data_IF_185411368448
#
_entry.id   IF_185411368448
#
_cell.length_a   1.000
_cell.length_b   1.000
_cell.length_c   1.000
_cell.angle_alpha   90.00
_cell.angle_beta   90.00
_cell.angle_gamma   90.00
#
_symmetry.space_group_name_H-M   'P 1'
#
loop_
_entity.id
_entity.type
_entity.pdbx_description
1 polymer ?
#
# COMPACT_ATOMS: atom_id res chain seq x y z
N UNK A 1 -7.44 -9.66 -26.65
CA UNK A 1 -6.87 -8.49 -25.79
C UNK A 1 -5.95 -9.70 -24.38
N UNK A 2 -6.66 -10.38 -24.08
CA UNK A 2 -5.55 -10.85 -22.93
C UNK A 2 -4.58 -11.66 -23.13
N UNK A 3 -4.69 -12.37 -24.04
CA UNK A 3 -3.46 -12.72 -24.97
C UNK A 3 -2.14 -12.68 -25.35
N UNK A 4 -2.50 -11.18 -25.92
CA UNK A 4 -1.40 -10.22 -26.33
C UNK A 4 -0.85 -9.26 -25.50
N UNK A 5 -1.82 -8.64 -24.36
CA UNK A 5 -1.42 -7.71 -23.88
C UNK A 5 -2.25 -8.48 -21.99
N UNK A 6 -1.97 -9.31 -21.46
CA UNK A 6 -2.20 -10.02 -20.46
C UNK A 6 -1.99 -8.86 -19.22
N UNK A 7 -1.14 -8.06 -18.99
CA UNK A 7 -0.91 -7.48 -17.53
C UNK A 7 -1.47 -5.64 -17.61
N UNK A 8 -1.88 -5.78 -18.91
CA UNK A 8 -2.80 -4.35 -19.30
C UNK A 8 -4.43 -4.92 -18.66
N UNK A 9 -4.35 -5.91 -19.54
CA UNK A 9 -5.52 -6.75 -18.84
C UNK A 9 -6.32 -6.81 -17.85
N UNK A 10 -5.17 -7.29 -17.18
CA UNK A 10 -5.09 -7.51 -15.53
C UNK A 10 -5.75 -5.98 -15.10
N UNK A 11 -4.90 -5.08 -15.26
CA UNK A 11 -4.92 -3.76 -14.59
C UNK A 11 -6.12 -2.79 -15.27
N UNK A 12 -6.81 -3.14 -16.27
CA UNK A 12 -8.31 -3.14 -16.56
C UNK A 12 -9.23 -3.50 -16.37
N UNK A 13 -9.13 -4.56 -15.74
CA UNK A 13 -10.27 -5.25 -14.77
C UNK A 13 -9.93 -4.75 -13.10
N UNK A 14 -8.65 -4.34 -12.51
CA UNK A 14 -8.35 -4.20 -11.01
C UNK A 14 -9.11 -2.57 -11.30
N UNK A 15 -9.22 -1.56 -12.11
CA UNK A 15 -9.60 -0.53 -12.42
C UNK A 15 -10.92 -0.43 -12.01
N UNK A 16 -11.97 -1.08 -12.66
CA UNK A 16 -13.29 -1.33 -13.40
C UNK A 16 -14.01 -2.21 -12.00
N UNK A 17 -13.02 -2.61 -10.65
CA UNK A 17 -13.60 -3.44 -9.53
C UNK A 17 -14.36 -4.53 -10.13
N UNK A 18 -14.17 -4.92 -11.32
CA UNK A 18 -15.17 -5.59 -11.92
C UNK A 18 -14.23 -7.00 -12.17
N UNK A 19 -14.92 -7.92 -12.54
CA UNK A 19 -14.75 -9.65 -12.59
C UNK A 19 -15.28 -10.09 -11.75
N UNK A 20 -14.99 -11.59 -11.81
CA UNK A 20 -15.89 -12.39 -11.02
C UNK A 20 -15.50 -12.85 -9.60
N UNK A 21 -14.19 -12.61 -9.44
CA UNK A 21 -13.21 -12.43 -8.67
C UNK A 21 -12.99 -10.99 -7.85
N UNK A 22 -12.37 -11.03 -6.34
CA UNK A 22 -11.83 -10.22 -5.78
C UNK A 22 -10.33 -9.50 -6.00
N UNK A 23 -9.93 -8.06 -6.50
CA UNK A 23 -9.17 -7.49 -6.45
C UNK A 23 -7.80 -8.17 -6.27
N UNK A 24 -7.58 -8.59 -5.30
CA UNK A 24 -6.21 -9.72 -4.90
C UNK A 24 -6.08 -10.63 -5.17
N UNK A 25 -7.02 -11.36 -6.37
CA UNK A 25 -7.08 -12.36 -7.07
C UNK A 25 -6.12 -12.27 -8.48
N UNK A 26 -6.47 -10.90 -9.29
CA UNK A 26 -6.06 -10.70 -10.64
C UNK A 26 -4.60 -9.88 -9.69
N UNK A 27 -4.52 -9.13 -9.04
CA UNK A 27 -3.00 -9.08 -8.80
C UNK A 27 -1.92 -10.15 -8.50
N UNK A 28 -3.03 -11.14 -7.89
CA UNK A 28 -1.65 -12.53 -7.98
C UNK A 28 -1.88 -12.88 -8.95
N UNK A 29 -2.44 -12.97 -10.00
CA UNK A 29 -2.20 -13.24 -11.50
C UNK A 29 -1.27 -12.60 -12.19
N UNK A 30 -1.15 -11.83 -12.13
CA UNK A 30 -0.19 -10.35 -12.90
C UNK A 30 1.32 -10.86 -12.10
N UNK A 31 1.24 -11.59 -10.83
CA UNK A 31 2.43 -11.40 -10.07
C UNK A 31 3.20 -12.74 -11.10
N UNK A 32 2.36 -14.15 -11.29
CA UNK A 32 2.39 -15.42 -11.66
C UNK A 32 2.55 -14.78 -13.22
N UNK A 33 2.51 -13.69 -13.81
CA UNK A 33 2.88 -13.34 -15.32
C UNK A 33 3.65 -12.43 -15.00
N UNK A 34 5.09 -12.12 -14.05
CA UNK A 34 5.96 -11.63 -14.02
C UNK A 34 5.83 -9.95 -13.78
N UNK A 35 4.72 -10.14 -13.24
CA UNK A 35 4.62 -8.54 -12.59
C UNK A 35 5.26 -8.30 -11.38
N UNK A 36 5.98 -7.13 -11.07
CA UNK A 36 6.26 -6.96 -10.13
C UNK A 36 4.78 -5.92 -9.36
N UNK A 37 4.64 -5.81 -8.22
CA UNK A 37 3.42 -4.96 -8.07
C UNK A 37 3.74 -4.20 -6.79
N UNK A 38 3.76 -2.87 -6.86
CA UNK A 38 3.96 -1.83 -6.28
C UNK A 38 2.75 -1.37 -5.59
N UNK A 39 2.72 -1.19 -3.70
CA UNK A 39 2.03 -0.35 -3.06
C UNK A 39 1.62 1.26 -3.29
N UNK A 40 0.19 1.81 -3.24
CA UNK A 40 0.28 2.92 -3.23
C UNK A 40 1.68 4.04 -2.53
N UNK A 41 1.86 4.78 -4.09
CA UNK A 41 2.97 5.88 -3.16
C UNK A 41 2.65 7.15 -3.51
N UNK A 42 3.05 7.88 -2.98
CA UNK A 42 2.84 9.75 -3.13
C UNK A 42 3.44 9.58 -4.29
N UNK A 43 4.55 9.69 -4.64
CA UNK A 43 5.64 9.56 -5.32
C UNK A 43 4.93 9.74 -6.91
N UNK A 44 4.07 7.79 -6.69
CA UNK A 44 4.25 7.12 -7.89
C UNK A 44 3.48 7.06 -8.64
N UNK A 45 2.12 6.66 -7.61
CA UNK A 45 0.91 6.37 -7.91
C UNK A 45 -0.18 7.60 -8.15
N UNK A 46 -0.97 6.73 -9.39
CA UNK A 46 -2.07 7.61 -9.79
C UNK A 46 -3.29 7.26 -9.20
N UNK A 47 -4.44 8.18 -9.14
CA UNK A 47 -6.26 7.63 -8.75
C UNK A 47 -6.09 6.27 -8.92
N UNK A 48 -6.06 5.47 -10.19
CA UNK A 48 -6.17 4.61 -10.45
C UNK A 48 -5.18 3.62 -10.59
N UNK A 49 -5.27 2.34 -11.27
CA UNK A 49 -3.45 1.75 -11.20
C UNK A 49 -3.00 1.72 -12.36
N UNK A 50 -1.81 1.98 -12.52
CA UNK A 50 -1.18 2.24 -13.68
C UNK A 50 -0.65 1.23 -14.26
N UNK A 51 0.37 0.91 -14.82
CA UNK A 51 0.94 -0.23 -15.71
C UNK A 51 2.22 0.66 -16.29
N UNK A 52 3.51 0.46 -16.34
CA UNK A 52 5.03 0.45 -16.58
C UNK A 52 5.66 -0.23 -16.65
N UNK A 53 5.67 -1.03 -17.61
CA UNK A 53 6.46 -2.00 -18.44
C UNK A 53 6.04 -2.80 -17.64
N UNK A 54 6.90 -3.78 -16.08
CA UNK A 54 6.39 -5.20 -15.88
C UNK A 54 5.92 -4.58 -14.43
N UNK A 55 6.14 -3.46 -14.00
CA UNK A 55 5.82 -2.86 -12.80
C UNK A 55 4.12 -2.40 -12.66
N UNK A 56 3.03 -2.94 -11.92
CA UNK A 56 1.59 -2.28 -11.65
C UNK A 56 2.13 -1.30 -10.41
N UNK A 57 1.53 -0.30 -10.36
CA UNK A 57 1.16 0.46 -9.97
C UNK A 57 -0.13 0.67 -9.05
N UNK A 58 -0.13 0.46 -7.24
CA UNK A 58 -1.63 0.38 -7.57
C UNK A 58 -1.70 1.57 -7.27
N UNK A 59 -2.98 2.14 -7.47
CA UNK A 59 -3.84 3.27 -7.29
C UNK A 59 -4.20 3.40 -5.71
N UNK A 60 -4.61 5.01 -5.57
CA UNK A 60 -5.05 5.48 -4.71
C UNK A 60 -6.53 5.29 -3.84
N UNK A 61 -7.41 4.70 -5.37
CA UNK A 61 -8.74 4.15 -4.93
C UNK A 61 -8.74 2.80 -4.08
N UNK A 62 -7.42 1.98 -4.33
CA UNK A 62 -7.97 1.38 -3.61
C UNK A 62 -7.63 0.76 -2.13
N UNK A 63 -7.13 2.72 -1.86
CA UNK A 63 -6.70 2.68 -0.18
C UNK A 63 -8.44 3.00 0.61
N UNK A 64 -8.77 2.31 1.33
CA UNK A 64 -9.79 2.54 2.20
C UNK A 64 -9.95 3.79 3.27
N UNK A 65 -11.34 4.37 3.05
CA UNK A 65 -10.96 6.03 4.03
C UNK A 65 -10.13 6.82 3.34
N UNK A 66 -9.50 6.80 2.30
CA UNK A 66 -8.76 7.81 1.79
C UNK A 66 -9.64 8.63 0.92
N UNK A 67 -9.89 9.59 1.07
CA UNK A 67 -10.40 11.27 0.55
C UNK A 67 -10.07 11.31 -1.00
N UNK A 68 -11.41 11.35 -1.21
CA UNK A 68 -11.50 11.83 -3.25
C UNK A 68 -10.29 13.21 -2.75
N UNK A 69 -11.06 14.16 -2.28
CA UNK A 69 -9.57 15.59 -2.48
C UNK A 69 -8.43 15.23 -2.02
N UNK A 70 -8.36 14.47 -0.86
CA UNK A 70 -7.11 14.35 -0.51
C UNK A 70 -6.19 13.72 -1.71
N UNK A 71 -7.08 12.57 -2.33
CA UNK A 71 -6.27 12.12 -3.47
C UNK A 71 -5.84 12.63 -5.25
N UNK A 72 -6.64 13.68 -4.86
CA UNK A 72 -6.46 15.29 -6.41
C UNK A 72 -5.88 16.16 -5.56
N UNK A 73 -5.79 15.98 -4.31
CA UNK A 73 -4.43 17.46 -3.89
C UNK A 73 -3.16 17.04 -3.89
N UNK A 74 -3.08 15.14 -3.60
CA UNK A 74 -1.48 14.83 -3.93
C UNK A 74 -1.43 14.56 -5.19
N UNK A 75 -1.81 14.26 -6.29
CA UNK A 75 -1.41 14.05 -7.74
C UNK A 75 -1.38 15.52 -8.18
N UNK A 76 -2.30 16.38 -8.13
CA UNK A 76 -2.73 18.03 -8.64
C UNK A 76 -0.68 18.41 -7.99
N UNK A 77 -0.79 18.30 -6.80
CA UNK A 77 0.21 19.31 -6.48
C UNK A 77 1.71 18.49 -6.79
N UNK A 78 2.01 17.52 -6.51
CA UNK A 78 3.00 16.72 -7.42
C UNK A 78 3.41 17.30 -8.95
N UNK A 79 2.06 17.01 -9.31
CA UNK A 79 2.60 17.02 -11.24
C UNK A 79 2.84 18.50 -11.10
N UNK A 80 2.22 19.51 -10.25
CA UNK A 80 2.66 21.17 -10.21
C UNK A 80 4.18 21.62 -10.12
N UNK A 81 4.26 20.49 -8.79
CA UNK A 81 5.60 21.04 -8.07
C UNK A 81 6.34 20.13 -8.18
N UNK A 82 6.57 18.97 -8.42
CA UNK A 82 7.33 17.53 -8.48
C UNK A 82 7.27 17.08 -7.32
N UNK A 83 8.04 15.78 -7.26
CA UNK A 83 7.84 14.75 -6.29
C UNK A 83 8.53 15.35 -4.58
N UNK A 84 7.71 14.89 -3.90
CA UNK A 84 7.66 15.09 -2.25
C UNK A 84 9.25 14.13 -1.88
N UNK A 85 9.90 15.34 -1.41
CA UNK A 85 10.90 15.15 -0.84
C UNK A 85 11.09 14.81 0.53
N UNK A 86 10.60 14.67 1.49
CA UNK A 86 10.14 14.45 3.10
C UNK A 86 8.43 14.44 3.29
N UNK A 87 8.70 14.29 4.32
CA UNK A 87 7.11 14.05 5.45
C UNK A 87 7.04 15.55 5.43
N UNK A 88 7.82 16.24 5.82
CA UNK A 88 7.19 17.85 6.11
C UNK A 88 7.23 18.39 4.79
N UNK A 89 7.54 18.31 3.68
CA UNK A 89 7.27 18.63 2.17
C UNK A 89 6.30 18.69 2.23
N UNK A 90 6.05 17.04 2.21
CA UNK A 90 4.30 16.60 2.12
C UNK A 90 3.14 17.49 2.81
N UNK A 91 3.24 17.17 3.78
CA UNK A 91 2.52 18.03 4.85
C UNK A 91 2.45 19.37 3.97
N UNK A 92 3.14 20.14 4.32
CA UNK A 92 3.62 21.09 4.00
C UNK A 92 2.42 21.88 2.38
N UNK A 93 2.89 21.13 1.93
CA UNK A 93 2.47 21.34 0.33
C UNK A 93 0.83 20.81 0.32
N UNK A 94 0.44 19.92 1.09
CA UNK A 94 -1.02 19.37 0.42
C UNK A 94 -1.72 19.57 1.55
N UNK A 95 -1.33 20.55 2.84
CA UNK A 95 -2.23 20.91 4.14
C UNK A 95 -3.21 19.44 4.52
N UNK A 96 -2.68 18.41 4.08
CA UNK A 96 -3.26 17.02 4.45
C UNK A 96 -3.84 17.03 6.72
N UNK A 97 -5.03 16.32 6.43
CA UNK A 97 -5.56 16.01 7.87
C UNK A 97 -4.56 14.89 8.59
N UNK A 98 -4.81 15.16 9.61
CA UNK A 98 -3.86 14.03 10.60
C UNK A 98 -4.59 12.13 9.89
N UNK A 99 -6.05 12.79 10.04
CA UNK A 99 -6.79 10.80 9.77
C UNK A 99 -6.05 10.70 8.50
N UNK A 100 -5.64 11.51 7.51
CA UNK A 100 -5.79 11.11 6.13
C UNK A 100 -4.55 10.63 6.03
N UNK A 101 -2.92 11.29 7.05
CA UNK A 101 -1.95 11.52 6.70
C UNK A 101 -1.72 9.53 7.67
N UNK A 102 -2.24 9.27 8.29
CA UNK A 102 -2.14 8.16 8.93
C UNK A 102 -2.27 7.35 8.60
N UNK A 103 -3.22 7.13 7.42
CA UNK A 103 -3.93 6.27 6.81
C UNK A 103 -2.49 6.32 5.26
N UNK A 104 -2.11 7.14 4.84
CA UNK A 104 -0.99 7.11 4.19
C UNK A 104 0.19 6.79 4.37
N UNK A 105 0.72 6.73 5.68
CA UNK A 105 1.89 6.14 6.52
C UNK A 105 1.80 4.34 6.87
N UNK A 106 0.15 4.16 7.08
CA UNK A 106 -0.24 2.71 7.42
C UNK A 106 0.16 1.92 6.05
N UNK A 107 -0.78 2.65 5.38
CA UNK A 107 -0.31 1.92 3.87
C UNK A 107 1.43 1.83 3.03
N UNK A 108 2.11 2.59 3.86
CA UNK A 108 3.16 2.38 2.94
C UNK A 108 3.57 3.64 1.90
N UNK A 109 2.41 4.24 1.70
CA UNK A 109 2.89 5.11 0.63
C UNK A 109 3.59 6.61 0.62
N UNK A 110 4.16 6.93 2.20
CA UNK A 110 5.20 7.48 2.19
C UNK A 110 6.87 6.68 2.20
N UNK A 111 7.08 5.69 1.77
CA UNK A 111 7.95 4.60 1.73
C UNK A 111 9.02 5.46 1.16
N UNK A 112 9.25 6.80 0.61
CA UNK A 112 10.01 6.96 -0.47
C UNK A 112 11.24 7.90 0.65
N UNK A 113 10.49 8.45 1.85
CA UNK A 113 11.33 9.07 2.70
C UNK A 113 12.53 8.03 3.54
N UNK A 114 12.31 6.59 3.19
CA UNK A 114 13.30 5.85 4.05
C UNK A 114 13.03 4.99 5.43
N UNK A 115 12.23 5.97 5.79
CA UNK A 115 11.78 6.24 7.47
C UNK A 115 10.86 4.80 7.61
N UNK A 116 11.02 3.70 9.18
CA UNK A 116 9.98 3.36 9.46
C UNK A 116 8.70 3.93 9.48
N UNK A 117 7.43 3.23 9.38
CA UNK A 117 6.27 3.84 9.55
C UNK A 117 5.83 4.25 11.02
N UNK A 118 6.14 3.47 11.93
CA UNK A 118 6.72 4.31 13.27
C UNK A 118 7.18 5.36 13.67
N UNK A 119 8.19 5.22 12.77
CA UNK A 119 8.70 6.73 13.40
C UNK A 119 8.20 8.37 12.56
N UNK A 120 7.47 7.49 11.28
CA UNK A 120 6.76 8.54 10.10
C UNK A 120 4.88 8.73 11.02
N UNK A 121 4.20 7.79 11.82
CA UNK A 121 3.45 8.31 12.59
C UNK A 121 3.84 8.99 13.75
N UNK A 122 5.06 9.37 14.59
CA UNK A 122 5.84 9.68 15.50
C UNK A 122 5.55 10.95 15.09
N UNK A 123 5.94 11.17 14.02
CA UNK A 123 6.31 12.88 13.15
C UNK A 123 5.09 13.51 13.03
N UNK A 124 4.14 12.66 12.33
CA UNK A 124 3.17 13.57 11.47
C UNK A 124 2.33 13.91 13.00
N UNK A 125 2.43 13.44 14.25
CA UNK A 125 1.67 13.77 15.02
C UNK A 125 2.50 14.98 15.66
N UNK A 126 3.71 14.95 15.48
CA UNK A 126 4.30 16.44 15.77
C UNK A 126 4.05 17.70 15.67
N UNK A 127 4.24 16.99 13.95
CA UNK A 127 4.47 18.76 12.70
C UNK A 127 3.12 18.99 12.64
N UNK A 128 1.54 18.03 12.62
CA UNK A 128 0.20 18.59 12.88
C UNK A 128 -0.20 19.58 13.96
N UNK A 129 0.26 18.99 15.01
CA UNK A 129 -0.03 20.16 16.19
C UNK A 129 1.03 21.26 16.74
N UNK A 130 2.04 21.47 15.39
CA UNK A 130 2.75 22.57 15.36
C UNK A 130 2.04 23.58 14.35
N UNK A 131 1.11 22.77 13.26
CA UNK A 131 0.64 23.68 12.37
C UNK A 131 -0.50 24.39 12.92
N UNK A 132 -1.04 23.64 13.74
CA UNK A 132 -2.56 23.73 14.70
C UNK A 132 -2.45 25.19 15.28
N UNK A 133 -1.59 25.80 15.56
CA UNK A 133 -1.01 26.53 17.01
C UNK A 133 -0.52 28.16 15.88
N UNK A 134 0.02 27.94 14.95
CA UNK A 134 0.53 28.84 14.00
C UNK A 134 -1.00 29.49 13.64
N UNK A 135 -1.85 30.05 14.12
CA UNK A 135 -2.69 31.05 14.28
C UNK A 135 -2.18 32.02 14.57
N UNK A 136 -1.83 33.25 14.11
CA UNK A 136 -1.19 34.80 14.52
C UNK A 136 -0.28 34.31 16.22
N UNK A 137 0.99 34.33 15.19
CA UNK A 137 2.15 35.75 15.61
C UNK A 137 2.76 35.80 14.61
N UNK A 138 3.83 36.96 14.43
CA UNK A 138 4.59 37.17 13.46
C UNK A 138 5.77 36.72 14.46
N UNK A 139 6.59 35.93 14.81
CA UNK A 139 7.41 35.26 15.58
C UNK A 139 8.77 34.75 15.21
N UNK A 140 9.52 36.29 15.18
CA UNK A 140 10.83 35.84 14.44
C UNK A 140 11.44 35.31 15.29
N UNK A 141 11.31 33.86 15.81
CA UNK A 141 12.17 32.92 16.27
C UNK A 141 12.51 31.73 15.25
N UNK A 142 13.23 31.49 15.03
CA UNK A 142 14.03 30.35 14.89
C UNK A 142 14.27 29.46 15.81
N UNK A 143 13.19 28.70 15.78
CA UNK A 143 13.28 27.75 17.11
C UNK A 143 14.28 26.24 16.38
N UNK A 144 15.70 26.60 17.09
CA UNK A 144 16.40 25.19 16.94
C UNK A 144 15.16 24.01 17.27
N UNK A 145 15.19 23.17 16.42
CA UNK A 145 14.58 22.05 15.71
C UNK A 145 14.89 21.39 16.70
N UNK A 146 14.25 20.63 18.52
CA UNK A 146 14.42 19.84 18.99
C UNK A 146 15.27 18.44 18.30
N UNK A 147 15.82 18.06 18.38
CA UNK A 147 16.01 16.72 17.65
C UNK A 147 15.71 15.38 18.74
N UNK A 148 14.44 15.16 18.67
CA UNK A 148 13.94 14.43 19.82
C UNK A 148 14.85 12.66 19.39
N UNK A 149 15.36 11.67 19.94
CA UNK A 149 16.19 10.64 20.21
C UNK A 149 14.95 9.85 20.62
N UNK A 150 14.13 9.70 19.19
CA UNK A 150 12.70 8.01 19.38
C UNK A 150 13.93 6.63 19.79
N UNK A 151 12.87 6.12 20.72
CA UNK A 151 13.03 4.80 20.76
C UNK A 151 13.27 3.85 19.59
N UNK A 152 14.35 3.15 19.33
CA UNK A 152 13.91 2.14 18.62
C UNK A 152 12.61 1.15 17.85
N UNK A 153 12.02 1.72 17.36
CA UNK A 153 11.03 0.73 17.15
C UNK A 153 11.14 -0.53 16.71
N UNK A 154 10.82 -1.66 17.36
CA UNK A 154 10.93 -2.98 16.68
C UNK A 154 10.04 -3.18 15.79
N UNK A 155 9.85 -3.40 14.60
CA UNK A 155 8.93 -3.27 12.94
C UNK A 155 8.83 -5.04 12.68
N UNK A 156 7.76 -5.85 12.35
CA UNK A 156 8.06 -6.47 11.89
C UNK A 156 7.36 -6.74 10.71
N UNK A 157 7.51 -7.42 9.34
CA UNK A 157 6.60 -7.69 8.55
C UNK A 157 5.19 -8.00 8.47
N UNK A 158 4.95 -8.51 9.36
CA UNK A 158 3.50 -9.22 9.35
C UNK A 158 2.51 -7.79 10.12
N UNK A 159 2.69 -6.61 10.60
CA UNK A 159 2.46 -5.58 11.14
C UNK A 159 1.85 -4.79 9.42
N UNK A 160 2.99 -5.18 8.81
CA UNK A 160 2.72 -4.03 7.18
C UNK A 160 1.14 -5.13 7.04
N UNK A 161 1.13 -6.38 6.86
CA UNK A 161 0.37 -7.19 6.34
C UNK A 161 -1.16 -7.17 6.84
N UNK A 162 -1.22 -6.69 8.27
CA UNK A 162 -2.49 -6.28 9.08
C UNK A 162 -3.24 -4.84 8.63
N UNK A 163 -2.00 -4.09 8.31
CA UNK A 163 -2.17 -2.60 7.66
C UNK A 163 -3.16 -3.01 6.58
N UNK A 164 -2.36 -3.76 5.67
CA UNK A 164 -2.72 -3.63 4.01
C UNK A 164 -3.74 -4.41 4.09
N UNK A 165 -4.47 -5.64 4.51
CA UNK A 165 -5.46 -6.20 4.92
C UNK A 165 -7.02 -5.14 5.45
N UNK A 166 -6.84 -4.38 6.50
CA UNK A 166 -7.40 -3.73 6.94
C UNK A 166 -7.49 -2.72 5.88
N UNK A 167 -7.01 -1.71 5.02
CA UNK A 167 -6.85 -0.63 4.44
C UNK A 167 -6.79 -0.70 3.22
N UNK A 168 -6.82 -1.97 2.62
CA UNK A 168 -6.38 -2.38 1.17
C UNK A 168 -7.37 -3.41 1.15
N UNK A 169 -7.34 -4.11 1.66
CA UNK A 169 -8.60 -5.51 1.94
C UNK A 169 -7.62 -6.68 1.60
N UNK A 170 -6.80 -6.77 1.38
CA UNK A 170 -6.07 -8.20 1.62
C UNK A 170 -4.44 -7.20 1.75
N UNK A 171 -3.25 -8.50 1.95
CA UNK A 171 -2.10 -8.40 1.76
C UNK A 171 -1.23 -8.45 0.68
N UNK A 172 -0.59 -7.78 0.53
CA UNK A 172 0.07 -7.44 -0.91
C UNK A 172 2.04 -7.67 -1.11
N UNK A 173 2.01 -7.33 0.68
CA UNK A 173 3.77 -7.72 1.04
C UNK A 173 3.73 -8.68 1.52
N UNK A 174 3.28 -9.71 1.96
CA UNK A 174 3.27 -10.60 2.19
C UNK A 174 2.10 -11.99 1.99
N UNK A 175 2.46 -13.23 1.71
CA UNK A 175 0.90 -14.26 1.46
C UNK A 175 0.28 -14.49 2.39
N UNK A 176 -1.00 -14.72 2.43
CA UNK A 176 -1.80 -15.33 3.14
C UNK A 176 -1.22 -16.61 4.10
N UNK A 177 0.02 -17.25 3.51
CA UNK A 177 -0.08 -18.69 3.88
C UNK A 177 1.03 -18.41 4.54
N UNK A 178 2.17 -17.25 4.58
CA UNK A 178 3.16 -16.99 5.70
C UNK A 178 2.62 -15.82 6.87
N UNK A 179 1.62 -15.39 6.97
CA UNK A 179 1.04 -14.81 8.42
C UNK A 179 0.57 -15.75 8.98
N UNK A 180 0.19 -17.26 8.66
CA UNK A 180 -0.29 -18.09 9.50
C UNK A 180 0.22 -18.62 10.10
N UNK A 181 1.78 -18.01 10.17
CA UNK A 181 2.94 -18.49 11.40
C UNK A 181 3.01 -19.87 11.28
N UNK A 182 2.78 -20.79 10.58
CA UNK A 182 2.69 -22.15 10.35
C UNK A 182 3.65 -23.12 9.09
N UNK A 183 4.28 -23.58 9.14
CA UNK A 183 5.27 -24.19 7.92
C UNK A 183 4.23 -24.93 6.94
N UNK A 184 3.00 -25.49 7.58
CA UNK A 184 2.81 -26.55 6.81
C UNK A 184 2.09 -25.99 5.43
N UNK A 185 1.96 -26.64 4.13
CA UNK A 185 1.27 -26.15 3.34
C UNK A 185 0.25 -27.39 1.87
N UNK A 186 0.35 -28.33 3.06
CA UNK A 186 -0.39 -29.55 2.70
C UNK A 186 0.51 -30.71 2.33
N UNK A 187 0.44 -31.42 2.03
CA UNK A 187 0.91 -33.03 1.53
C UNK A 187 1.25 -33.29 0.44
N UNK A 188 0.33 -32.48 -0.73
CA UNK A 188 0.40 -32.59 -1.76
C UNK A 188 0.39 -30.87 -2.44
N UNK A 189 1.03 -30.91 -3.42
CA UNK A 189 0.77 -29.30 -3.87
C UNK A 189 -0.40 -29.67 -5.39
N UNK A 190 -1.17 -28.62 -5.69
CA UNK A 190 -1.73 -28.09 -6.80
C UNK A 190 -1.11 -29.43 -8.26
N UNK A 191 -0.05 -28.85 -8.50
CA UNK A 191 0.73 -29.79 -9.75
C UNK A 191 1.06 -31.42 -9.31
N UNK A 192 1.15 -31.80 -8.17
CA UNK A 192 0.78 -32.96 -7.98
C UNK A 192 0.22 -33.95 -8.05
N UNK A 193 -1.40 -32.55 -7.95
CA UNK A 193 -2.88 -33.76 -7.99
C UNK A 193 -2.91 -34.77 -9.55
N UNK A 194 -2.34 -35.09 -10.32
CA UNK A 194 -2.50 -36.10 -11.52
C UNK A 194 -1.81 -37.05 -10.51
N UNK A 195 -0.97 -37.03 -10.35
CA UNK A 195 -0.14 -38.48 -9.67
C UNK A 195 -0.70 -38.97 -8.51
N UNK A 196 -1.81 -38.02 -8.03
CA UNK A 196 -2.51 -38.51 -6.64
C UNK A 196 -4.13 -39.02 -7.26
N UNK A 197 -4.13 -39.32 -8.21
CA UNK A 197 -5.92 -39.18 -8.62
C UNK A 197 -6.10 -40.80 -7.81
N UNK A 198 -7.23 -40.61 -6.91
CA UNK A 198 -7.95 -41.60 -6.35
C UNK A 198 -7.22 -42.18 -4.67
N UNK A 199 -6.61 -41.18 -4.57
CA UNK A 199 -6.19 -41.02 -3.23
C UNK A 199 -6.78 -40.15 -2.58
N UNK A 200 -6.46 -40.32 -1.28
CA UNK A 200 -6.92 -39.10 -0.04
C UNK A 200 -6.01 -38.61 0.47
N UNK A 201 -5.79 -36.90 0.29
CA UNK A 201 -5.01 -35.92 0.15
C UNK A 201 -5.09 -34.93 0.80
N UNK A 202 -4.56 -34.15 2.03
CA UNK A 202 -4.19 -33.57 2.64
C UNK A 202 -3.55 -31.99 1.73
N UNK A 203 -4.63 -30.77 1.59
CA UNK A 203 -3.89 -29.87 0.71
C UNK A 203 -4.21 -28.31 1.48
N UNK A 204 -3.46 -27.75 2.12
CA UNK A 204 -3.80 -25.94 1.94
C UNK A 204 -3.99 -25.12 0.66
N UNK A 205 -5.08 -24.64 0.74
CA UNK A 205 -5.47 -23.71 -0.23
C UNK A 205 -5.64 -22.50 -0.06
N UNK A 206 -6.21 -20.88 -0.53
CA UNK A 206 -6.14 -19.92 0.05
C UNK A 206 -8.13 -20.49 -0.78
N UNK A 207 -9.05 -19.96 -0.15
CA UNK A 207 -10.55 -20.11 -0.78
C UNK A 207 -10.54 -18.49 -1.45
N UNK A 208 -10.75 -18.57 -2.92
CA UNK A 208 -11.17 -17.47 -3.76
C UNK A 208 -12.53 -17.50 -3.82
N UNK A 209 -13.42 -18.50 -4.10
CA UNK A 209 -14.74 -18.53 -4.48
C UNK A 209 -15.81 -19.95 -3.60
N UNK A 210 -16.94 -19.95 -3.09
CA UNK A 210 -17.79 -20.82 -2.82
C UNK A 210 -18.59 -20.81 -4.14
N UNK A 211 -19.55 -21.57 -4.33
CA UNK A 211 -20.85 -21.39 -5.51
C UNK A 211 -21.68 -22.47 -4.22
#
# INVERSE_FOLDING_TARGET
LKAHYPLEFQVAVINNFGGFYQTWVYLHEAKRLGATIELPCVNNSRKTTSIKGKTIYMGFIHIQNLEQVTIDTIINERDANGAYMSLVDFVNRTHITKEQLVILIRTGALRFTGKKKKTLLWEAHYHIKKSSKVIDSEVFFQFQQKKFQLPEFQHEKIEDAYDEIELIGFPVSMSSFDMLGTGFRGEVQADDLAGNVGRTVRMAGQLVTTK
#
